data_IF_965972626803
#
_entry.id   IF_965972626803
#
_cell.length_a   1.000
_cell.length_b   1.000
_cell.length_c   1.000
_cell.angle_alpha   90.00
_cell.angle_beta   90.00
_cell.angle_gamma   90.00
#
_symmetry.space_group_name_H-M   'P 1'
#
loop_
_entity.id
_entity.type
_entity.pdbx_description
1 polymer ?
#
# COMPACT_ATOMS: atom_id res chain seq x y z
N UNK A 1 11.62 11.20 5.14
CA UNK A 1 10.45 10.51 5.62
C UNK A 1 9.67 9.45 4.91
N UNK A 2 9.91 7.99 5.15
CA UNK A 2 9.76 6.92 4.43
C UNK A 2 7.91 7.20 5.19
N UNK A 3 7.31 6.65 3.91
CA UNK A 3 5.99 6.58 3.72
C UNK A 3 5.48 5.13 4.67
N UNK A 4 4.16 4.97 5.65
CA UNK A 4 3.86 3.86 5.62
C UNK A 4 3.67 2.69 5.21
N UNK A 5 3.44 3.03 4.08
CA UNK A 5 3.36 2.13 2.87
C UNK A 5 4.59 1.63 2.55
N UNK A 6 5.70 2.53 2.23
CA UNK A 6 7.20 2.06 1.76
C UNK A 6 7.44 0.91 3.46
N UNK A 7 7.54 1.50 4.35
CA UNK A 7 7.79 0.48 5.40
C UNK A 7 6.24 -0.84 5.05
N UNK A 8 5.78 -1.11 4.76
CA UNK A 8 4.63 -2.31 4.87
C UNK A 8 5.17 -2.81 3.56
N UNK A 9 5.76 -2.16 2.15
CA UNK A 9 6.37 -3.03 1.09
C UNK A 9 7.65 -3.92 1.70
N UNK A 10 8.82 -3.27 2.66
CA UNK A 10 9.91 -3.26 3.00
C UNK A 10 10.05 -4.92 4.00
N UNK A 11 8.25 -4.76 5.07
CA UNK A 11 8.08 -5.96 5.85
C UNK A 11 7.96 -7.02 4.80
N UNK A 12 7.18 -6.79 3.94
CA UNK A 12 6.64 -7.69 3.38
C UNK A 12 7.99 -8.22 2.29
N UNK A 13 9.20 -8.20 2.43
CA UNK A 13 9.86 -8.24 1.39
C UNK A 13 9.73 -7.60 -0.40
N UNK A 14 8.73 -6.95 -0.61
CA UNK A 14 8.19 -6.57 -1.70
C UNK A 14 9.16 -5.01 -2.28
N UNK A 15 9.28 -5.35 -3.35
CA UNK A 15 9.98 -3.96 -4.22
C UNK A 15 8.84 -2.86 -4.14
N UNK A 16 8.55 -1.85 -4.00
CA UNK A 16 8.15 -1.13 -3.91
C UNK A 16 7.70 -0.45 -5.59
N UNK A 17 6.14 -0.58 -5.97
CA UNK A 17 5.72 -0.14 -7.31
C UNK A 17 6.52 1.59 -7.69
N UNK A 18 6.80 1.74 -8.54
CA UNK A 18 7.03 3.07 -9.24
C UNK A 18 6.11 4.48 -9.63
N UNK A 19 5.01 3.36 -10.14
CA UNK A 19 3.71 4.16 -10.57
C UNK A 19 2.59 4.17 -9.85
N UNK A 20 1.73 3.24 -8.95
CA UNK A 20 0.75 3.08 -8.34
C UNK A 20 0.97 2.22 -7.33
N UNK A 21 0.22 2.57 -6.20
CA UNK A 21 0.62 1.69 -4.66
C UNK A 21 -0.52 0.60 -4.73
N UNK A 22 0.39 -0.80 -5.27
CA UNK A 22 -0.64 -1.87 -5.50
C UNK A 22 -0.05 -3.20 -4.94
N UNK A 23 -0.50 -3.94 -4.24
CA UNK A 23 -0.22 -5.11 -3.80
C UNK A 23 -1.37 -6.58 -4.60
N UNK A 24 -0.60 -7.29 -4.91
CA UNK A 24 -0.96 -8.97 -5.61
C UNK A 24 -1.32 -9.77 -4.34
N UNK A 25 -2.33 -10.44 -4.08
CA UNK A 25 -2.17 -11.79 -3.12
C UNK A 25 -2.87 -12.23 -3.92
N UNK A 26 -1.91 -13.75 -4.13
CA UNK A 26 -2.46 -15.01 -5.05
C UNK A 26 -2.94 -14.39 -6.63
N UNK A 27 -3.22 -15.69 -7.01
CA UNK A 27 -3.62 -15.29 -8.58
C UNK A 27 -5.01 -15.01 -9.22
N UNK A 28 -5.33 -13.91 -7.82
CA UNK A 28 -6.87 -13.00 -8.37
C UNK A 28 -6.62 -11.81 -7.05
N UNK A 29 -5.96 -11.58 -6.13
CA UNK A 29 -6.76 -10.59 -5.04
C UNK A 29 -6.25 -9.32 -5.50
N UNK A 30 -6.66 -8.38 -6.04
CA UNK A 30 -5.81 -7.26 -5.89
C UNK A 30 -5.96 -5.88 -4.81
N UNK A 31 -5.23 -5.75 -4.18
CA UNK A 31 -5.43 -4.78 -2.89
C UNK A 31 -4.42 -3.38 -3.71
N UNK A 32 -5.58 -2.04 -3.22
CA UNK A 32 -5.32 -1.11 -3.73
C UNK A 32 -5.24 -0.11 -1.83
N UNK A 33 -4.02 0.59 -2.36
CA UNK A 33 -3.43 1.16 -0.74
C UNK A 33 -3.69 3.16 -1.04
N UNK A 34 -4.71 3.88 -0.28
CA UNK A 34 -4.59 5.17 -0.34
C UNK A 34 -3.60 5.42 1.18
N UNK A 35 -3.21 6.16 1.09
CA UNK A 35 -2.38 7.22 2.04
C UNK A 35 -3.20 8.57 1.93
N UNK A 36 -4.33 8.82 3.46
CA UNK A 36 -5.07 10.42 3.32
C UNK A 36 -3.86 11.01 3.70
N UNK A 37 -4.53 12.46 3.90
CA UNK A 37 -3.68 13.23 4.57
C UNK A 37 -2.85 13.34 5.80
N UNK A 38 -1.54 13.65 6.16
CA UNK A 38 -0.76 13.58 6.98
C UNK A 38 -1.18 15.14 8.05
N UNK A 39 -2.19 15.67 7.71
CA UNK A 39 -2.26 16.93 8.40
C UNK A 39 -4.14 16.65 9.43
N UNK A 40 -4.79 14.73 9.35
CA UNK A 40 -6.06 14.44 9.64
C UNK A 40 -5.35 13.42 10.22
N UNK A 41 -3.99 12.81 10.49
CA UNK A 41 -3.74 11.50 11.10
C UNK A 41 -3.58 10.69 9.89
N UNK A 42 -2.26 10.19 10.01
CA UNK A 42 -2.04 8.79 9.07
C UNK A 42 -2.61 7.35 9.02
N UNK A 43 -4.17 7.98 8.23
CA UNK A 43 -4.70 6.40 7.88
C UNK A 43 -4.52 6.03 6.62
N UNK A 44 -4.24 4.60 6.68
CA UNK A 44 -3.20 3.89 5.53
C UNK A 44 -5.31 3.05 5.34
N UNK A 45 -5.85 3.12 4.35
CA UNK A 45 -7.31 2.77 3.79
C UNK A 45 -7.12 1.79 2.70
N UNK A 46 -7.18 0.46 2.95
CA UNK A 46 -7.20 -0.86 2.23
C UNK A 46 -8.59 -1.29 1.31
N UNK A 47 -8.22 -1.70 -0.09
CA UNK A 47 -8.97 -2.25 -0.46
C UNK A 47 -9.39 -2.85 -1.49
N UNK A 48 -9.37 -4.38 -1.16
CA UNK A 48 -9.27 -5.74 -1.69
C UNK A 48 -10.64 -5.87 -2.91
N UNK A 49 -9.97 -6.23 -3.87
CA UNK A 49 -11.15 -6.65 -5.16
C UNK A 49 -10.95 -8.08 -5.89
N UNK A 50 -11.95 -9.07 -5.71
CA UNK A 50 -12.00 -10.49 -6.00
C UNK A 50 -12.05 -11.13 -7.08
#
# INVERSE_FOLDING_TARGET
MESLLNRLYDALGLDAPEDEPLLIIDDGIQVYFNESDPYTGNVLSLYAIA
#
